data_IF_498466714615
#
_entry.id   IF_498466714615
#
_cell.length_a   1.000
_cell.length_b   1.000
_cell.length_c   1.000
_cell.angle_alpha   90.00
_cell.angle_beta   90.00
_cell.angle_gamma   90.00
#
_symmetry.space_group_name_H-M   'P 1'
#
loop_
_entity.id
_entity.type
_entity.pdbx_description
1 polymer ?
#
# COMPACT_ATOMS: atom_id res chain seq x y z
N UNK A 1 -16.36 5.25 -3.81
CA UNK A 1 -15.24 4.01 -2.94
C UNK A 1 -13.88 4.88 -2.89
N UNK A 2 -12.98 4.40 -1.77
CA UNK A 2 -12.06 5.31 -1.90
C UNK A 2 -11.02 4.52 -1.84
N UNK A 3 -10.45 3.66 -2.35
CA UNK A 3 -9.29 3.31 -2.73
C UNK A 3 -8.27 3.83 -3.29
N UNK A 4 -6.89 3.43 -2.98
CA UNK A 4 -5.50 3.98 -2.65
C UNK A 4 -4.33 2.76 -3.81
N UNK A 5 -3.64 3.68 -4.26
CA UNK A 5 -2.93 2.73 -4.97
C UNK A 5 -1.16 2.56 -4.04
N UNK A 6 -0.84 2.11 -3.78
CA UNK A 6 0.70 1.73 -3.13
C UNK A 6 1.94 2.09 -3.79
N UNK A 7 3.18 2.82 -3.48
CA UNK A 7 3.85 2.50 -4.52
C UNK A 7 5.01 2.82 -3.35
N UNK A 8 6.10 2.08 -3.87
CA UNK A 8 7.48 2.36 -3.54
C UNK A 8 7.74 3.87 -3.32
N UNK A 9 8.92 4.29 -2.32
CA UNK A 9 9.74 5.53 -2.44
C UNK A 9 10.37 5.64 -3.29
N UNK A 10 10.75 4.43 -3.95
CA UNK A 10 11.50 4.61 -5.38
C UNK A 10 10.62 4.99 -6.18
N UNK A 11 9.47 5.21 -6.21
CA UNK A 11 8.34 5.30 -7.49
C UNK A 11 7.66 4.39 -8.04
N UNK A 12 7.92 3.21 -7.52
CA UNK A 12 7.12 1.78 -8.47
C UNK A 12 5.80 1.50 -7.74
N UNK A 13 5.28 0.89 -8.56
CA UNK A 13 3.85 0.93 -8.40
C UNK A 13 3.64 -0.64 -7.94
N UNK A 14 3.08 -1.04 -6.83
CA UNK A 14 3.54 -2.30 -5.66
C UNK A 14 2.16 -3.20 -5.66
N UNK A 15 0.93 -2.15 -5.49
CA UNK A 15 -0.52 -2.55 -5.92
C UNK A 15 -1.42 -1.37 -6.01
N UNK A 16 -2.66 -1.50 -6.47
CA UNK A 16 -3.68 -0.76 -7.44
C UNK A 16 -4.88 -1.08 -6.47
N UNK A 17 -5.63 -0.12 -6.79
CA UNK A 17 -7.25 -0.38 -6.14
C UNK A 17 -7.35 -1.16 -4.67
N UNK A 18 -6.13 -0.49 -3.76
CA UNK A 18 -6.13 -1.22 -2.41
C UNK A 18 -7.37 -0.40 -1.46
N UNK A 19 -7.87 -1.91 -0.54
CA UNK A 19 -9.07 -1.28 -0.04
C UNK A 19 -8.26 -1.43 1.38
N UNK A 20 -7.37 -2.42 1.79
CA UNK A 20 -7.31 -2.84 3.52
C UNK A 20 -6.09 -2.96 3.16
N UNK A 21 -5.26 -2.27 4.54
CA UNK A 21 -3.62 -2.21 5.06
C UNK A 21 -4.12 -2.75 6.05
N UNK A 22 -2.97 -3.76 6.65
CA UNK A 22 -2.93 -4.47 8.13
C UNK A 22 -1.29 -4.18 8.26
N UNK A 23 -1.00 -3.66 9.21
CA UNK A 23 0.51 -3.61 9.41
C UNK A 23 0.66 -4.52 10.87
N UNK A 24 1.94 -5.53 10.72
CA UNK A 24 2.12 -6.35 11.91
C UNK A 24 3.47 -6.30 11.60
N UNK A 25 4.34 -5.64 12.95
CA UNK A 25 5.65 -4.95 12.48
C UNK A 25 6.04 -4.35 11.67
N UNK A 26 6.93 -5.33 10.83
CA UNK A 26 7.70 -5.06 9.66
C UNK A 26 6.87 -5.35 8.16
N UNK A 27 6.06 -6.24 8.37
CA UNK A 27 4.62 -7.04 7.29
C UNK A 27 3.63 -5.95 7.52
N UNK A 28 3.67 -5.58 5.72
CA UNK A 28 2.20 -4.80 5.49
C UNK A 28 1.67 -5.95 4.69
N UNK A 29 0.45 -5.78 4.87
CA UNK A 29 -0.72 -6.85 4.07
C UNK A 29 -1.53 -5.97 2.99
N UNK A 30 -1.68 -6.13 2.04
CA UNK A 30 -2.07 -5.26 1.32
C UNK A 30 -3.39 -6.02 0.93
N UNK A 31 -4.97 -5.48 0.49
CA UNK A 31 -5.95 -6.40 -0.03
C UNK A 31 -6.74 -5.22 -0.89
N UNK A 32 -6.89 -5.59 -2.48
CA UNK A 32 -7.84 -4.68 -3.41
C UNK A 32 -9.23 -4.85 -3.26
N UNK A 33 -9.50 -4.49 -3.86
CA UNK A 33 -11.24 -4.37 -4.29
C UNK A 33 -11.64 -5.91 -5.03
N UNK A 34 -10.91 -6.86 -5.11
CA UNK A 34 -11.07 -8.10 -5.57
C UNK A 34 -10.49 -9.36 -4.81
N UNK A 35 -10.26 -8.94 -3.96
CA UNK A 35 -9.89 -9.59 -2.82
C UNK A 35 -8.01 -10.27 -2.73
N UNK A 36 -7.55 -9.80 -4.07
CA UNK A 36 -6.08 -10.23 -4.00
C UNK A 36 -5.23 -9.60 -3.02
N UNK A 37 -4.76 -10.43 -2.39
CA UNK A 37 -3.78 -10.05 -1.22
C UNK A 37 -2.40 -10.09 -1.55
N UNK A 38 -1.45 -8.98 -1.17
CA UNK A 38 -0.08 -9.18 -1.25
C UNK A 38 0.46 -8.32 -0.23
N UNK A 39 1.82 -9.20 0.21
CA UNK A 39 2.40 -9.12 1.47
C UNK A 39 3.75 -8.17 1.28
N UNK A 40 4.14 -7.41 1.99
CA UNK A 40 5.60 -7.02 1.34
C UNK A 40 6.10 -7.15 2.49
N UNK A 41 7.21 -6.51 2.92
CA UNK A 41 8.14 -6.07 4.14
C UNK A 41 8.63 -4.20 3.81
N UNK A 42 8.23 -4.06 4.80
CA UNK A 42 8.54 -2.32 5.01
C UNK A 42 7.94 -1.17 5.55
N UNK A 43 7.63 -0.20 5.59
CA UNK A 43 6.92 0.78 6.57
C UNK A 43 6.66 1.45 5.28
N UNK A 44 5.36 2.08 6.23
CA UNK A 44 4.56 3.67 5.41
C UNK A 44 5.36 4.25 5.45
N UNK A 45 5.71 5.26 4.81
CA UNK A 45 6.21 6.79 5.14
C UNK A 45 5.21 8.15 4.92
N UNK A 46 4.18 8.14 4.05
CA UNK A 46 3.59 8.88 3.64
C UNK A 46 1.96 8.25 3.24
N UNK A 47 1.14 9.16 3.52
CA UNK A 47 -0.63 8.71 3.11
C UNK A 47 -0.76 9.89 2.37
N UNK A 48 -1.04 9.97 1.43
CA UNK A 48 -1.80 11.17 0.27
C UNK A 48 -2.93 10.88 -0.30
N UNK A 49 -4.20 11.42 0.81
CA UNK A 49 -5.62 10.85 -0.14
C UNK A 49 -5.96 11.83 -1.10
N UNK A 50 -5.73 12.65 -1.03
CA UNK A 50 -5.98 13.39 -2.23
C UNK A 50 -5.33 13.31 -3.38
N UNK A 51 -4.03 12.74 -3.51
CA UNK A 51 -4.04 12.13 -4.72
C UNK A 51 -4.26 10.40 -4.92
N UNK A 52 -4.75 10.02 -3.75
CA UNK A 52 -4.85 8.37 -3.87
C UNK A 52 -3.91 8.15 -3.75
N UNK A 53 -2.52 8.06 -2.74
CA UNK A 53 -1.22 7.46 -3.05
C UNK A 53 -1.04 7.42 -1.69
N UNK A 54 -0.62 6.07 -1.44
CA UNK A 54 0.11 5.50 -0.25
C UNK A 54 1.34 4.70 -0.39
N UNK A 55 2.58 5.61 0.21
CA UNK A 55 3.88 5.44 0.03
C UNK A 55 4.76 4.76 0.98
N UNK A 56 5.54 3.61 0.64
CA UNK A 56 5.91 2.59 1.39
C UNK A 56 7.45 2.53 1.33
N UNK A 57 8.30 2.12 2.41
CA UNK A 57 9.41 2.37 2.14
C UNK A 57 9.83 0.61 2.53
N UNK A 58 10.13 0.00 1.32
CA UNK A 58 10.64 -1.25 1.48
C UNK A 58 12.29 -1.90 2.07
N UNK A 59 12.11 -2.44 2.65
CA UNK A 59 13.52 -3.18 3.80
C UNK A 59 13.98 -4.25 2.60
#
# INVERSE_FOLDING_TARGET
>A
MCESTVYSTKGEKIMEDVLHIKIEGKKIHLADVLNQIKDIEGKIVEIDLDKHGIYVELI
#
